data_IF_852247930297
#
_entry.id   IF_852247930297
#
_cell.length_a   1.000
_cell.length_b   1.000
_cell.length_c   1.000
_cell.angle_alpha   90.00
_cell.angle_beta   90.00
_cell.angle_gamma   90.00
#
_symmetry.space_group_name_H-M   'P 1'
#
loop_
_entity.id
_entity.type
_entity.pdbx_description
1 polymer ?
#
# COMPACT_ATOMS: atom_id res chain seq x y z
N UNK A 1 32.38 23.29 -21.82
CA UNK A 1 30.90 23.69 -21.46
C UNK A 1 30.71 22.48 -21.09
N UNK A 2 30.15 21.80 -19.63
CA UNK A 2 29.93 20.64 -19.75
C UNK A 2 29.28 20.98 -18.06
N UNK A 3 28.75 21.70 -17.28
CA UNK A 3 28.15 21.25 -15.90
C UNK A 3 26.72 21.05 -15.56
N UNK A 4 26.57 19.74 -15.94
CA UNK A 4 25.07 19.52 -15.79
C UNK A 4 25.44 18.07 -14.67
N UNK A 5 26.53 17.77 -14.80
CA UNK A 5 26.05 16.75 -13.61
C UNK A 5 26.30 16.36 -12.24
N UNK A 6 26.84 17.28 -12.19
CA UNK A 6 27.03 18.12 -10.24
C UNK A 6 26.02 18.00 -9.38
N UNK A 7 24.49 18.73 -10.10
CA UNK A 7 23.27 18.89 -9.71
C UNK A 7 22.54 17.82 -9.20
N UNK A 8 22.80 16.96 -10.41
CA UNK A 8 21.69 15.46 -10.23
C UNK A 8 21.96 14.44 -9.05
N UNK A 9 23.60 14.24 -8.92
CA UNK A 9 24.12 13.66 -7.81
C UNK A 9 23.87 14.31 -6.54
N UNK A 10 23.75 15.69 -6.37
CA UNK A 10 23.43 16.32 -5.06
C UNK A 10 21.91 15.73 -4.56
N UNK A 11 21.21 16.01 -5.62
CA UNK A 11 19.92 15.83 -5.39
C UNK A 11 19.32 14.09 -5.46
N UNK A 12 19.76 13.20 -5.90
CA UNK A 12 19.44 12.07 -5.97
C UNK A 12 20.72 10.65 -5.26
N UNK A 13 21.64 11.42 -5.44
CA UNK A 13 22.64 10.42 -4.69
C UNK A 13 23.57 9.50 -5.72
N UNK A 14 24.29 8.59 -5.28
CA UNK A 14 25.50 7.74 -5.64
C UNK A 14 24.24 6.70 -6.67
N UNK A 15 25.10 6.21 -7.84
CA UNK A 15 24.33 5.37 -8.88
C UNK A 15 23.71 4.23 -7.93
N UNK A 16 24.18 3.34 -6.43
CA UNK A 16 23.59 2.37 -5.96
C UNK A 16 22.42 2.86 -4.91
N UNK A 17 22.43 4.40 -4.34
CA UNK A 17 21.13 5.55 -3.60
C UNK A 17 20.58 5.22 -4.69
N UNK A 18 20.27 5.30 -6.09
CA UNK A 18 19.26 5.65 -6.93
C UNK A 18 18.67 3.99 -7.32
N UNK A 19 19.68 2.76 -7.66
CA UNK A 19 19.39 1.46 -7.79
C UNK A 19 18.36 1.05 -6.50
N UNK A 20 18.59 1.13 -5.26
CA UNK A 20 18.07 1.08 -4.28
C UNK A 20 17.11 1.41 -4.21
N UNK A 21 16.14 2.82 -4.22
CA UNK A 21 15.41 3.61 -4.33
C UNK A 21 14.25 3.09 -5.23
N UNK A 22 14.73 2.98 -6.50
CA UNK A 22 13.83 2.37 -7.45
C UNK A 22 13.42 1.04 -7.39
N UNK A 23 14.19 -0.05 -6.71
CA UNK A 23 14.11 -1.26 -6.12
C UNK A 23 12.94 -0.98 -4.89
N UNK A 24 13.16 -0.46 -3.64
CA UNK A 24 11.83 0.38 -3.05
C UNK A 24 11.18 0.79 -3.35
N UNK A 25 10.96 1.51 -4.42
CA UNK A 25 9.78 1.74 -5.23
C UNK A 25 8.46 0.76 -5.82
N UNK A 26 9.45 -0.02 -6.72
CA UNK A 26 9.44 -1.16 -7.34
C UNK A 26 8.14 -2.56 -6.27
N UNK A 27 9.27 -2.74 -4.90
CA UNK A 27 9.13 -3.41 -4.15
C UNK A 27 7.22 -3.29 -3.97
N UNK A 28 7.52 -1.86 -3.18
CA UNK A 28 6.05 -0.96 -2.62
C UNK A 28 4.70 -0.68 -3.63
N UNK A 29 5.12 -1.06 -4.95
CA UNK A 29 3.99 -0.84 -6.17
C UNK A 29 3.44 -2.73 -6.15
N UNK A 30 4.23 -3.11 -6.22
CA UNK A 30 3.97 -4.90 -5.78
C UNK A 30 2.96 -4.64 -4.66
N UNK A 31 3.86 -4.18 -3.27
CA UNK A 31 3.02 -4.84 -2.34
C UNK A 31 1.67 -3.91 -2.34
N UNK A 32 1.34 -2.94 -3.03
CA UNK A 32 -0.23 -2.45 -3.22
C UNK A 32 -0.41 -2.66 -4.05
N UNK A 33 -0.30 -3.21 -4.98
CA UNK A 33 -1.37 -4.01 -5.74
C UNK A 33 -1.68 -5.37 -5.52
N UNK A 34 -0.86 -5.88 -4.57
CA UNK A 34 -1.03 -7.35 -3.83
C UNK A 34 -2.47 -7.47 -2.99
N UNK A 35 -1.88 -5.77 -2.28
CA UNK A 35 -2.97 -5.37 -0.98
C UNK A 35 -4.14 -5.49 -1.83
N UNK A 36 -4.37 -4.79 -3.31
CA UNK A 36 -5.63 -4.67 -3.91
C UNK A 36 -6.15 -5.89 -4.59
N UNK A 37 -5.77 -6.55 -4.77
CA UNK A 37 -5.67 -7.76 -5.57
C UNK A 37 -6.56 -8.84 -3.81
N UNK A 38 -5.59 -8.96 -3.40
CA UNK A 38 -6.18 -9.19 -1.69
C UNK A 38 -7.35 -8.83 -1.27
N UNK A 39 -7.82 -7.43 -1.45
CA UNK A 39 -9.13 -6.34 -1.25
C UNK A 39 -9.99 -7.36 -2.04
N UNK A 40 -10.51 -7.68 -2.98
CA UNK A 40 -11.03 -7.97 -4.07
C UNK A 40 -11.21 -9.63 -3.90
N UNK A 41 -10.39 -10.55 -3.25
CA UNK A 41 -10.69 -11.88 -2.46
C UNK A 41 -11.44 -11.90 -0.77
N UNK A 42 -10.95 -10.59 -0.15
CA UNK A 42 -11.90 -10.96 0.54
C UNK A 42 -13.10 -10.29 -0.05
N UNK A 43 -13.50 -9.46 -0.64
CA UNK A 43 -15.06 -9.30 -1.09
C UNK A 43 -15.54 -10.21 -1.46
N UNK A 44 -14.36 -11.22 -2.42
CA UNK A 44 -15.43 -12.42 -2.94
C UNK A 44 -15.43 -13.37 -1.82
N UNK A 45 -15.06 -13.69 -0.76
CA UNK A 45 -14.88 -14.90 -0.08
C UNK A 45 -16.51 -14.66 0.77
N UNK A 46 -16.64 -13.58 0.70
CA UNK A 46 -18.05 -13.25 1.30
C UNK A 46 -19.39 -14.13 1.05
N UNK A 47 -19.64 -14.44 -0.72
CA UNK A 47 -20.33 -15.26 -1.26
C UNK A 47 -20.29 -16.82 -0.64
N UNK A 48 -19.72 -17.04 0.32
CA UNK A 48 -19.81 -17.92 1.12
C UNK A 48 -20.47 -18.28 2.74
N UNK A 49 -21.02 -16.98 2.69
CA UNK A 49 -21.70 -16.47 4.03
C UNK A 49 -23.40 -17.48 4.37
N UNK A 50 -23.52 -18.00 5.32
CA UNK A 50 -24.53 -18.51 5.23
C UNK A 50 -26.01 -17.78 5.53
N UNK A 51 -27.04 -17.48 5.24
CA UNK A 51 -28.39 -16.30 5.42
C UNK A 51 -28.20 -16.32 6.89
N UNK A 52 -27.56 -16.86 8.25
CA UNK A 52 -27.61 -16.83 9.59
C UNK A 52 -26.20 -15.82 10.34
N UNK A 53 -25.77 -15.42 9.14
CA UNK A 53 -23.87 -15.24 9.91
C UNK A 53 -24.17 -13.43 9.60
N UNK A 54 -24.54 -13.04 11.25
CA UNK A 54 -23.96 -11.99 11.02
C UNK A 54 -22.60 -10.98 11.66
N UNK A 55 -21.90 -11.71 10.84
CA UNK A 55 -20.71 -11.10 10.82
C UNK A 55 -20.02 -9.86 10.08
N UNK A 56 -19.25 -8.99 10.27
CA UNK A 56 -19.48 -8.04 9.61
C UNK A 56 -19.16 -7.92 7.96
N UNK A 57 -18.38 -8.91 7.69
CA UNK A 57 -17.80 -9.42 6.74
C UNK A 57 -19.00 -10.02 5.82
N UNK A 58 -20.35 -10.54 5.76
CA UNK A 58 -21.40 -10.67 5.69
C UNK A 58 -22.32 -9.44 5.10
N UNK A 59 -22.28 -8.77 5.90
CA UNK A 59 -22.60 -7.27 5.46
C UNK A 59 -21.96 -6.76 3.98
N UNK A 60 -23.19 -6.01 4.01
CA UNK A 60 -23.13 -4.93 2.69
C UNK A 60 -21.61 -3.55 2.94
N UNK A 61 -21.96 -3.52 4.11
CA UNK A 61 -20.51 -2.31 4.78
C UNK A 61 -19.65 -3.04 5.03
N UNK A 62 -19.24 -4.26 5.86
CA UNK A 62 -18.08 -4.83 6.07
C UNK A 62 -17.28 -5.19 4.77
N UNK A 63 -17.81 -5.56 3.52
CA UNK A 63 -17.43 -5.70 2.38
C UNK A 63 -17.15 -4.52 1.70
N UNK A 64 -17.59 -3.24 1.41
CA UNK A 64 -17.37 -2.17 1.40
C UNK A 64 -16.25 -1.66 2.08
N UNK A 65 -15.84 -1.89 3.41
CA UNK A 65 -14.75 -1.36 4.40
C UNK A 65 -13.75 -2.33 3.88
N UNK A 66 -14.00 -3.65 3.66
CA UNK A 66 -12.57 -4.70 3.34
C UNK A 66 -12.20 -4.17 2.14
N UNK A 67 -12.99 -3.95 1.11
CA UNK A 67 -12.77 -3.26 -0.27
C UNK A 67 -11.83 -2.20 -0.23
N UNK A 68 -12.69 -1.18 0.28
CA UNK A 68 -11.83 0.64 0.54
C UNK A 68 -10.82 1.05 1.60
N UNK A 69 -10.79 0.37 2.18
CA UNK A 69 -9.77 0.59 3.42
C UNK A 69 -8.52 0.05 3.08
N UNK A 70 -8.40 -1.39 2.36
CA UNK A 70 -6.59 -1.58 2.18
C UNK A 70 -6.54 -1.07 0.34
N UNK A 71 -7.41 -1.13 -0.16
CA UNK A 71 -6.92 -0.29 -1.48
C UNK A 71 -7.23 1.06 -1.58
N UNK A 72 -7.43 2.13 -0.46
CA UNK A 72 -7.20 3.64 -0.43
C UNK A 72 -5.66 3.39 0.41
N UNK A 73 -5.53 2.59 1.02
CA UNK A 73 -4.15 2.44 1.87
C UNK A 73 -3.11 2.47 0.74
N UNK A 74 -3.53 1.51 -0.15
CA UNK A 74 -2.50 0.59 -1.80
C UNK A 74 -2.20 2.09 -2.23
N UNK A 75 -3.14 3.13 -2.72
CA UNK A 75 -3.12 4.16 -3.51
C UNK A 75 -2.39 5.02 -2.49
N UNK A 76 -2.85 5.40 -1.49
CA UNK A 76 -2.07 6.66 -0.28
C UNK A 76 -0.47 6.10 -0.64
N UNK A 77 0.01 5.00 -0.47
CA UNK A 77 1.02 4.72 -0.40
C UNK A 77 1.93 4.35 -1.59
N UNK A 78 1.17 4.46 -2.39
CA UNK A 78 1.83 4.43 -4.28
C UNK A 78 2.46 5.98 -4.30
N UNK A 79 1.25 6.87 -3.70
CA UNK A 79 1.54 8.57 -4.18
C UNK A 79 2.54 8.86 -2.91
N UNK A 80 2.77 8.49 -1.49
CA UNK A 80 3.80 8.60 -0.45
C UNK A 80 5.24 8.56 -1.56
N UNK A 81 5.07 6.67 -2.07
CA UNK A 81 6.27 6.30 -2.58
C UNK A 81 6.85 7.62 -3.86
N UNK A 82 6.03 8.17 -4.76
CA UNK A 82 6.02 8.20 -5.83
C UNK A 82 6.39 10.03 -5.54
N UNK A 83 5.77 10.62 -4.21
CA UNK A 83 6.30 11.76 -3.96
C UNK A 83 7.39 11.94 -3.57
N UNK A 84 7.79 10.76 -2.85
CA UNK A 84 9.18 10.73 -2.17
C UNK A 84 10.33 10.55 -3.21
N UNK A 85 10.39 9.68 -4.51
CA UNK A 85 10.78 9.53 -5.59
C UNK A 85 10.94 11.39 -6.02
N UNK A 86 10.28 12.01 -6.51
CA UNK A 86 10.24 13.28 -6.65
C UNK A 86 10.91 14.34 -6.28
N UNK A 87 10.50 14.40 -4.61
CA UNK A 87 10.83 15.10 -3.83
C UNK A 87 12.13 15.34 -3.12
N UNK A 88 13.60 13.52 -3.69
CA UNK A 88 14.64 13.44 -3.93
C UNK A 88 15.06 13.52 -2.02
N UNK A 89 16.57 13.60 -2.02
CA UNK A 89 17.10 13.01 -1.05
C UNK A 89 16.34 13.22 0.46
N UNK A 90 15.75 14.51 0.69
CA UNK A 90 15.35 14.69 2.04
C UNK A 90 14.43 13.77 2.72
N UNK A 91 13.40 13.65 1.49
CA UNK A 91 11.83 12.77 1.65
C UNK A 91 11.73 11.43 0.96
N UNK A 92 12.95 11.29 0.57
CA UNK A 92 13.02 9.94 -0.48
C UNK A 92 12.72 8.86 0.32
N UNK A 93 13.54 8.57 1.65
CA UNK A 93 13.50 7.37 2.74
C UNK A 93 11.84 7.54 3.71
N UNK A 94 11.98 8.82 3.99
CA UNK A 94 11.10 8.52 4.72
C UNK A 94 9.18 8.18 4.19
N UNK A 95 9.18 8.67 3.12
CA UNK A 95 8.18 8.69 2.36
C UNK A 95 7.78 7.52 1.65
N UNK A 96 9.21 6.51 1.36
CA UNK A 96 8.82 5.30 0.81
C UNK A 96 8.31 4.42 2.14
N UNK A 97 9.11 5.06 3.47
CA UNK A 97 8.65 4.19 4.69
C UNK A 97 7.38 4.16 5.15
N UNK A 98 7.04 5.23 4.78
CA UNK A 98 5.24 6.25 5.09
C UNK A 98 4.59 5.05 4.22
N UNK A 99 5.03 5.20 2.17
CA UNK A 99 4.15 4.29 1.69
C UNK A 99 4.08 2.84 2.35
N UNK A 100 4.75 1.89 2.76
CA UNK A 100 5.30 0.83 3.31
C UNK A 100 4.32 0.70 4.08
N UNK A 101 4.57 1.49 5.29
CA UNK A 101 3.77 1.61 6.76
C UNK A 101 1.87 1.46 6.60
N UNK A 102 1.66 2.59 5.71
CA UNK A 102 0.48 2.66 5.40
C UNK A 102 -0.18 1.42 4.39
N UNK A 103 0.35 0.70 3.88
CA UNK A 103 -0.08 -0.40 3.03
C UNK A 103 0.28 -1.44 3.95
N UNK A 104 1.34 -2.13 5.07
CA UNK A 104 0.83 -2.69 6.04
C UNK A 104 -0.20 -2.54 6.88
N UNK A 105 -1.06 -1.16 7.00
CA UNK A 105 -1.95 -0.84 8.23
C UNK A 105 -3.04 -1.05 7.58
N UNK A 106 -2.86 -0.97 6.00
CA UNK A 106 -4.52 -0.88 5.44
C UNK A 106 -4.82 -2.60 5.03
N UNK A 107 -3.64 -3.45 4.90
CA UNK A 107 -3.74 -4.97 4.45
C UNK A 107 -4.09 -5.35 6.15
N UNK A 108 -3.63 -4.94 6.99
CA UNK A 108 -4.10 -6.17 8.53
C UNK A 108 -4.91 -4.78 9.00
N UNK A 109 -5.97 -3.58 8.67
CA UNK A 109 -6.94 -3.35 8.50
C UNK A 109 -8.40 -4.33 8.37
N UNK A 110 -7.52 -4.47 7.00
CA UNK A 110 -8.98 -5.03 5.81
C UNK A 110 -8.94 -6.82 6.47
N UNK A 111 -7.87 -7.07 6.59
CA UNK A 111 -7.54 -8.46 7.51
C UNK A 111 -8.60 -8.80 9.10
N UNK A 112 -8.20 -8.03 9.52
CA UNK A 112 -9.04 -7.60 10.84
C UNK A 112 -10.73 -7.90 10.84
N UNK A 113 -10.94 -6.95 9.70
CA UNK A 113 -12.12 -6.70 9.27
C UNK A 113 -12.45 -7.97 9.02
N UNK A 114 -11.56 -8.76 8.06
CA UNK A 114 -12.27 -10.53 7.13
C UNK A 114 -12.46 -11.10 8.39
N UNK A 115 -11.47 -11.06 9.74
CA UNK A 115 -11.19 -12.32 10.51
C UNK A 115 -12.46 -11.88 11.82
N UNK A 116 -13.20 -10.41 11.67
CA UNK A 116 -14.39 -10.72 12.78
C UNK A 116 -15.64 -11.14 12.35
N UNK A 117 -15.28 -12.39 12.11
CA UNK A 117 -16.52 -13.27 12.07
C UNK A 117 -17.21 -13.58 13.22
N UNK A 118 -18.73 -13.71 13.47
CA UNK A 118 -19.44 -13.97 14.67
C UNK A 118 -18.41 -14.62 15.83
N UNK A 119 -18.16 -13.86 17.11
CA UNK A 119 -17.87 -14.83 17.68
C UNK A 119 -18.97 -15.73 18.03
N UNK A 120 -18.67 -16.87 18.46
CA UNK A 120 -19.40 -18.45 18.33
C UNK A 120 -19.76 -18.61 19.94
#
# INVERSE_FOLDING_TARGET
MTPQTSTAVGRYGTPGQIAGSVVALAGLLLLAGLTGLSSVGFALSSTLCASEDTGLICTGTGQDLALWIPTGAAILAAILGMAGTVLGRPFRVPLLAAGYAVTVVGFVTGLLIAMTGPAS
#
